data_IF_913015249229
#
_entry.id   IF_913015249229
#
_cell.length_a   1.000
_cell.length_b   1.000
_cell.length_c   1.000
_cell.angle_alpha   90.00
_cell.angle_beta   90.00
_cell.angle_gamma   90.00
#
_symmetry.space_group_name_H-M   'P 1'
#
loop_
_entity.id
_entity.type
_entity.pdbx_description
1 polymer ?
#
# COMPACT_ATOMS: atom_id res chain seq x y z
N UNK A 1 -7.69 -11.95 23.76
CA UNK A 1 -6.21 -12.06 23.63
C UNK A 1 -6.33 -10.66 22.63
N UNK A 2 -5.12 -9.70 22.46
CA UNK A 2 -5.13 -7.95 21.21
C UNK A 2 -3.84 -8.00 21.05
N UNK A 3 -3.38 -8.47 19.20
CA UNK A 3 -1.84 -8.16 19.51
C UNK A 3 -1.83 -6.80 18.40
N UNK A 4 -1.44 -5.88 18.43
CA UNK A 4 -1.00 -4.47 18.30
C UNK A 4 0.06 -4.40 16.77
N UNK A 5 0.43 -5.15 16.10
CA UNK A 5 1.55 -5.26 14.87
C UNK A 5 1.74 -4.28 13.90
N UNK A 6 2.91 -3.96 13.64
CA UNK A 6 3.37 -2.54 12.93
C UNK A 6 4.32 -3.55 12.21
N UNK A 7 4.14 -4.02 10.87
CA UNK A 7 4.94 -4.57 10.11
C UNK A 7 5.81 -3.52 9.06
N UNK A 8 7.37 -3.08 8.93
CA UNK A 8 7.74 -2.24 7.68
C UNK A 8 9.10 -2.32 7.42
N UNK A 9 9.23 -1.83 6.14
CA UNK A 9 10.18 -1.98 5.55
C UNK A 9 10.36 -1.46 4.27
N UNK A 10 11.05 -1.28 3.24
CA UNK A 10 10.94 -0.82 1.93
C UNK A 10 9.56 -1.71 0.83
N UNK A 11 9.30 -0.98 -0.07
CA UNK A 11 8.58 -1.65 -1.05
C UNK A 11 9.24 -2.48 -1.79
N UNK A 12 8.42 -3.76 -1.68
CA UNK A 12 9.26 -5.14 -2.63
C UNK A 12 9.74 -5.71 -2.07
N UNK A 13 10.10 -5.59 0.12
CA UNK A 13 10.50 -6.59 0.66
C UNK A 13 9.77 -7.27 1.50
N UNK A 14 8.33 -7.43 0.97
CA UNK A 14 7.09 -7.98 1.33
C UNK A 14 6.37 -7.67 2.73
N UNK A 15 6.52 -6.96 3.01
CA UNK A 15 6.00 -6.17 4.21
C UNK A 15 4.57 -5.79 4.37
N UNK A 16 3.39 -5.36 3.10
CA UNK A 16 2.18 -5.67 2.99
C UNK A 16 1.59 -7.23 3.18
N UNK A 17 2.32 -8.13 2.32
CA UNK A 17 2.19 -9.69 2.34
C UNK A 17 1.97 -9.98 3.19
N UNK A 18 3.41 -10.02 4.58
CA UNK A 18 2.83 -10.18 5.73
C UNK A 18 2.06 -10.26 6.45
N UNK A 19 1.45 -8.65 6.62
CA UNK A 19 0.73 -7.93 6.98
C UNK A 19 -0.41 -9.07 6.69
N UNK A 20 -1.29 -8.78 5.59
CA UNK A 20 -2.25 -9.53 4.53
C UNK A 20 -2.06 -11.27 4.96
N UNK A 21 -0.89 -11.95 5.25
CA UNK A 21 -0.89 -13.47 5.57
C UNK A 21 -1.51 -13.68 6.84
N UNK A 22 -1.19 -12.47 7.48
CA UNK A 22 -1.42 -12.51 9.39
C UNK A 22 -2.35 -12.42 8.96
N UNK A 23 -3.24 -11.44 8.92
CA UNK A 23 -4.65 -10.97 8.86
C UNK A 23 -5.65 -12.13 8.44
N UNK A 24 -5.38 -12.89 7.15
CA UNK A 24 -5.91 -14.12 6.32
C UNK A 24 -5.88 -15.37 7.39
N UNK A 25 -5.10 -15.29 7.71
CA UNK A 25 -4.67 -16.52 8.57
C UNK A 25 -5.31 -16.41 10.02
N UNK A 26 -5.64 -15.15 10.94
CA UNK A 26 -6.46 -14.40 12.01
C UNK A 26 -7.59 -14.53 11.95
N UNK A 27 -8.72 -14.52 10.47
CA UNK A 27 -9.61 -14.84 9.96
C UNK A 27 -10.31 -15.99 9.67
N UNK A 28 -9.18 -17.09 9.12
CA UNK A 28 -9.15 -18.17 9.06
C UNK A 28 -9.08 -19.16 10.62
N UNK A 29 -8.81 -18.60 11.56
CA UNK A 29 -8.50 -19.01 12.94
C UNK A 29 -9.83 -18.22 13.84
N UNK A 30 -10.81 -17.79 12.90
CA UNK A 30 -12.31 -16.95 13.65
C UNK A 30 -11.59 -15.83 14.39
N UNK A 31 -10.39 -14.84 14.75
CA UNK A 31 -10.15 -13.73 15.22
C UNK A 31 -10.90 -12.47 14.06
N UNK A 32 -11.18 -11.49 15.13
CA UNK A 32 -11.38 -10.31 14.65
C UNK A 32 -10.06 -9.46 14.30
N UNK A 33 -9.99 -9.18 12.94
CA UNK A 33 -8.61 -8.64 12.67
C UNK A 33 -8.93 -7.25 11.64
N UNK A 34 -8.12 -6.45 11.63
CA UNK A 34 -7.57 -5.31 11.35
C UNK A 34 -6.05 -5.50 10.30
N UNK A 35 -6.56 -4.68 9.32
CA UNK A 35 -5.18 -4.14 8.22
C UNK A 35 -5.34 -3.04 7.46
N UNK A 36 -4.19 -2.56 8.10
CA UNK A 36 -4.09 -1.09 7.58
C UNK A 36 -3.07 -0.97 7.08
N UNK A 37 -2.80 -0.68 5.34
CA UNK A 37 -1.41 -0.03 4.63
C UNK A 37 -1.31 1.37 4.60
N UNK A 38 -0.09 1.18 4.64
CA UNK A 38 0.30 2.63 4.94
C UNK A 38 1.84 2.95 4.05
N UNK A 39 1.64 3.23 2.55
CA UNK A 39 2.99 2.94 1.77
C UNK A 39 2.82 4.00 0.84
N UNK A 40 4.11 4.93 0.88
CA UNK A 40 4.51 5.68 0.33
C UNK A 40 4.02 5.67 -1.23
N UNK A 41 3.63 6.38 -2.20
CA UNK A 41 3.17 5.96 -3.64
C UNK A 41 4.10 5.22 -3.96
N UNK A 42 5.56 5.37 -3.54
CA UNK A 42 6.93 4.57 -4.48
C UNK A 42 6.58 2.86 -4.48
N UNK A 43 6.02 2.58 -5.63
CA UNK A 43 5.82 1.40 -6.42
C UNK A 43 6.76 0.38 -5.64
N UNK A 44 7.91 0.58 -5.71
CA UNK A 44 9.10 0.15 -5.26
C UNK A 44 10.54 0.62 -4.65
N UNK A 45 10.63 0.00 -3.06
CA UNK A 45 11.85 1.04 -2.78
C UNK A 45 11.88 1.96 -1.52
N UNK A 46 10.50 2.27 -2.10
CA UNK A 46 10.12 3.09 -0.88
C UNK A 46 9.62 3.00 0.39
N UNK A 47 8.73 3.66 1.74
CA UNK A 47 9.40 3.03 2.84
C UNK A 47 7.42 2.44 2.63
N UNK A 48 7.42 1.49 3.05
CA UNK A 48 6.09 0.47 3.26
C UNK A 48 5.96 0.18 4.54
N UNK A 49 4.94 0.50 4.99
CA UNK A 49 4.51 -0.29 6.41
C UNK A 49 2.48 -0.59 6.55
N UNK A 50 2.59 -1.52 7.51
CA UNK A 50 1.18 -1.50 7.75
C UNK A 50 0.71 -2.41 8.86
N UNK A 51 -0.18 -1.80 9.56
CA UNK A 51 -0.67 -1.50 10.83
C UNK A 51 -1.86 -3.05 10.77
N UNK A 52 -1.29 -3.74 11.65
CA UNK A 52 -2.23 -5.48 11.77
C UNK A 52 -2.47 -5.32 13.12
N UNK A 53 -4.03 -5.09 13.19
CA UNK A 53 -4.46 -6.08 14.52
C UNK A 53 -5.18 -7.26 14.05
N UNK A 54 -4.83 -8.42 15.51
CA UNK A 54 -5.36 -9.63 15.62
C UNK A 54 -6.06 -9.69 17.42
N UNK A 55 -6.98 -9.83 17.23
CA UNK A 55 -8.17 -9.87 18.20
C UNK A 55 -9.16 -11.40 18.51
N UNK A 56 -9.27 -11.61 19.69
CA UNK A 56 -10.78 -12.37 20.52
C UNK A 56 -11.94 -11.56 20.54
N UNK A 57 -11.61 -10.35 20.34
CA UNK A 57 -12.52 -8.95 20.47
C UNK A 57 -12.88 -8.45 19.25
N UNK A 58 -13.84 -8.08 19.15
CA UNK A 58 -14.11 -6.68 17.70
C UNK A 58 -13.32 -5.69 17.86
N UNK A 59 -12.15 -5.31 16.61
CA UNK A 59 -11.06 -4.12 16.87
C UNK A 59 -11.57 -3.00 17.41
N UNK A 60 -11.72 -1.93 17.51
CA UNK A 60 -12.34 -0.95 18.06
C UNK A 60 -11.67 0.33 16.61
N UNK A 61 -10.11 0.29 16.05
CA UNK A 61 -9.83 0.97 15.37
C UNK A 61 -8.45 0.48 15.14
N UNK A 62 -7.92 0.46 13.37
CA UNK A 62 -7.02 -0.03 12.76
C UNK A 62 -5.67 0.97 12.67
N UNK A 63 -5.84 2.23 13.67
CA UNK A 63 -4.40 2.63 14.01
C UNK A 63 -3.96 2.65 14.85
N UNK A 64 -2.54 2.53 15.39
CA UNK A 64 -1.97 1.68 16.48
C UNK A 64 -1.04 2.84 16.83
N UNK A 65 -1.49 3.60 18.24
CA UNK A 65 -0.23 4.71 18.30
C UNK A 65 0.70 3.96 19.34
N UNK A 66 0.55 2.75 20.17
CA UNK A 66 1.52 1.72 20.69
C UNK A 66 1.23 0.41 20.25
N UNK A 67 2.26 0.08 20.17
CA UNK A 67 2.38 -1.47 19.19
C UNK A 67 2.72 -2.69 20.59
N UNK A 68 2.39 -3.54 20.32
CA UNK A 68 2.49 -4.95 21.14
C UNK A 68 3.93 -5.58 20.71
N UNK A 69 3.58 -5.69 19.27
CA UNK A 69 5.08 -5.97 18.56
C UNK A 69 5.16 -5.15 16.72
N UNK A 70 6.47 -5.19 16.82
CA UNK A 70 7.07 -4.32 15.71
C UNK A 70 8.17 -4.94 14.81
N UNK A 71 7.83 -5.25 13.68
CA UNK A 71 8.64 -5.81 12.09
C UNK A 71 8.92 -5.04 11.39
N UNK A 72 10.89 -4.83 11.44
CA UNK A 72 11.84 -3.90 10.81
C UNK A 72 12.15 -4.78 9.64
N UNK A 73 12.19 -4.08 8.51
CA UNK A 73 12.91 -4.88 7.30
C UNK A 73 13.99 -4.05 7.06
N UNK A 74 14.05 -2.76 7.46
CA UNK A 74 14.97 -2.11 6.92
C UNK A 74 15.55 -1.58 8.21
N UNK A 75 16.61 -0.03 8.12
CA UNK A 75 16.93 0.86 9.20
C UNK A 75 16.18 1.70 9.16
N UNK A 76 15.87 2.43 8.52
CA UNK A 76 14.39 3.57 9.00
C UNK A 76 13.21 3.14 9.19
N UNK A 77 12.91 2.18 9.12
CA UNK A 77 11.34 1.13 9.79
C UNK A 77 12.29 1.21 11.05
N UNK A 78 13.02 0.54 11.54
CA UNK A 78 13.36 0.13 12.97
C UNK A 78 13.73 1.19 13.90
N UNK A 79 14.18 2.89 12.93
CA UNK A 79 14.37 3.46 13.74
C UNK A 79 13.24 4.46 14.16
N UNK A 80 12.34 4.31 13.17
CA UNK A 80 10.46 4.92 12.93
C UNK A 80 10.26 4.40 13.94
N UNK A 81 10.05 3.16 14.06
CA UNK A 81 8.68 2.41 15.05
C UNK A 81 9.33 1.60 16.18
N UNK A 82 10.59 1.33 16.40
CA UNK A 82 10.94 1.09 17.75
C UNK A 82 10.29 2.25 18.86
N UNK A 83 10.00 3.31 18.83
CA UNK A 83 9.68 4.18 19.91
C UNK A 83 8.17 3.56 20.17
N UNK A 84 7.50 3.10 19.25
CA UNK A 84 6.13 2.65 19.77
C UNK A 84 5.46 1.64 20.09
N UNK A 85 6.96 0.90 20.05
CA UNK A 85 6.66 -0.31 21.11
C UNK A 85 6.40 -0.29 22.77
N UNK A 86 5.55 -1.11 23.13
CA UNK A 86 5.61 -0.63 24.72
C UNK A 86 6.50 -1.35 25.02
N UNK A 87 6.51 -1.23 26.60
CA UNK A 87 6.93 -2.36 27.50
C UNK A 87 6.73 -3.83 27.64
N UNK A 88 7.95 -4.65 27.05
CA UNK A 88 8.07 -6.14 26.90
C UNK A 88 7.30 -6.00 25.89
N UNK A 89 7.38 -5.54 24.75
CA UNK A 89 6.82 -5.79 23.35
C UNK A 89 8.14 -6.33 22.89
N UNK A 90 7.72 -7.05 21.39
CA UNK A 90 8.44 -7.67 20.57
C UNK A 90 8.71 -6.83 19.53
N UNK A 91 10.42 -6.95 19.37
CA UNK A 91 10.41 -6.26 18.28
C UNK A 91 11.64 -7.67 17.29
N UNK A 92 10.70 -7.44 16.04
CA UNK A 92 12.14 -8.60 15.11
C UNK A 92 12.53 -7.61 14.10
N UNK A 93 14.11 -7.64 13.50
CA UNK A 93 14.64 -6.97 12.83
C UNK A 93 15.15 -7.70 11.87
N UNK A 94 15.47 -7.38 10.43
CA UNK A 94 16.38 -8.06 9.69
C UNK A 94 17.78 -7.85 9.57
N UNK A 95 18.54 -8.29 10.51
CA UNK A 95 20.00 -7.97 10.58
C UNK A 95 20.56 -8.27 9.59
N UNK A 96 20.39 -8.83 8.40
CA UNK A 96 20.78 -8.41 6.96
C UNK A 96 21.04 -7.20 6.43
N UNK A 97 20.17 -6.27 6.97
CA UNK A 97 19.82 -5.04 6.40
C UNK A 97 20.02 -3.72 7.82
N UNK A 98 20.03 -4.17 9.01
CA UNK A 98 19.10 -3.08 10.21
C UNK A 98 20.62 -3.43 11.06
N UNK A 99 21.33 -2.80 11.59
CA UNK A 99 21.80 -2.34 12.94
C UNK A 99 21.03 -1.79 13.94
N UNK A 100 21.00 -2.46 14.95
CA UNK A 100 19.98 -2.34 16.29
C UNK A 100 21.56 -1.69 17.25
N UNK A 101 21.38 -0.09 17.08
CA UNK A 101 22.38 1.03 17.70
C UNK A 101 21.66 0.70 19.50
N UNK A 102 22.32 0.67 20.25
CA UNK A 102 21.82 1.17 22.10
C UNK A 102 20.34 0.81 22.02
N UNK A 103 20.19 -0.69 21.81
CA UNK A 103 18.91 -1.33 22.57
C UNK A 103 17.99 -1.08 23.13
N UNK A 104 16.73 -0.59 23.49
CA UNK A 104 15.54 -0.49 24.69
C UNK A 104 16.12 -2.20 25.91
N UNK A 105 16.54 -1.52 26.47
CA UNK A 105 16.35 -2.81 27.68
C UNK A 105 14.67 -3.28 28.33
N UNK A 106 13.81 -2.72 27.91
CA UNK A 106 12.57 -2.85 28.38
C UNK A 106 11.69 -3.63 26.87
N UNK A 107 12.52 -3.98 26.00
CA UNK A 107 11.74 -4.84 24.75
C UNK A 107 12.29 -5.99 24.39
N UNK A 108 11.73 -7.22 24.05
CA UNK A 108 12.62 -8.15 23.36
C UNK A 108 13.13 -7.82 22.03
N UNK A 109 14.35 -8.32 21.52
CA UNK A 109 14.39 -8.18 20.53
C UNK A 109 15.03 -9.72 19.70
N UNK A 110 14.58 -9.85 18.86
CA UNK A 110 14.70 -11.10 18.09
C UNK A 110 15.86 -10.17 16.52
N UNK A 111 16.81 -10.57 16.12
CA UNK A 111 17.67 -10.13 14.90
C UNK A 111 17.67 -11.67 14.24
N UNK A 112 17.31 -11.49 13.10
CA UNK A 112 16.92 -12.60 12.22
C UNK A 112 17.99 -12.19 10.24
N UNK A 113 18.85 -13.19 10.21
CA UNK A 113 19.54 -12.45 8.64
C UNK A 113 18.52 -13.31 7.95
N UNK A 114 17.50 -13.06 7.73
CA UNK A 114 16.40 -13.38 6.25
C UNK A 114 16.71 -13.30 5.42
N UNK A 115 17.66 -12.13 5.04
CA UNK A 115 18.34 -11.97 3.28
C UNK A 115 19.51 -13.18 3.06
N UNK A 116 20.16 -13.76 4.02
CA UNK A 116 20.94 -15.56 3.84
C UNK A 116 20.29 -16.43 3.41
N UNK A 117 19.53 -16.54 4.76
CA UNK A 117 18.09 -17.56 4.41
C UNK A 117 17.67 -17.72 3.51
N UNK A 118 17.24 -17.09 2.93
CA UNK A 118 16.58 -16.67 1.43
C UNK A 118 17.48 -17.06 -0.01
N UNK A 119 18.42 -16.49 0.81
CA UNK A 119 19.46 -16.93 -0.76
C UNK A 119 20.00 -17.99 -0.58
N UNK A 120 20.13 -18.67 0.50
CA UNK A 120 20.66 -20.08 1.04
C UNK A 120 19.47 -21.25 0.06
N UNK A 121 17.93 -20.62 0.10
CA UNK A 121 17.10 -20.99 -0.02
C UNK A 121 16.43 -21.08 -1.44
N UNK A 122 17.62 -20.43 -2.30
CA UNK A 122 17.79 -20.20 -3.82
C UNK A 122 16.75 -18.92 -4.26
N UNK A 123 15.97 -18.47 -3.35
CA UNK A 123 14.82 -17.40 -3.92
C UNK A 123 15.12 -15.85 -3.35
N UNK A 124 15.64 -15.07 -3.14
CA UNK A 124 15.46 -13.89 -2.31
C UNK A 124 14.28 -13.35 -1.80
N UNK A 125 13.16 -13.40 -3.01
CA UNK A 125 11.90 -13.05 -2.50
C UNK A 125 10.67 -13.80 -1.41
N UNK A 126 11.71 -14.54 -0.80
CA UNK A 126 10.99 -14.97 0.47
C UNK A 126 11.78 -15.07 1.48
N UNK A 127 12.01 -14.15 1.60
CA UNK A 127 13.08 -13.13 3.03
C UNK A 127 11.88 -12.92 3.98
N UNK A 128 10.44 -12.78 3.26
CA UNK A 128 9.50 -11.91 3.97
C UNK A 128 8.75 -12.95 4.65
N UNK A 129 8.47 -14.74 4.01
CA UNK A 129 8.66 -15.74 4.74
C UNK A 129 9.03 -15.81 5.83
N UNK A 130 10.40 -16.00 5.57
CA UNK A 130 11.51 -16.59 7.05
C UNK A 130 11.57 -15.17 8.10
N UNK A 131 10.96 -14.18 7.88
CA UNK A 131 10.69 -13.13 9.18
C UNK A 131 9.05 -13.63 9.43
N UNK A 132 8.29 -13.86 8.42
CA UNK A 132 7.07 -14.39 8.77
C UNK A 132 7.21 -15.84 10.14
N UNK A 133 7.94 -16.56 9.78
CA UNK A 133 7.97 -18.01 10.68
C UNK A 133 8.82 -17.75 11.73
N UNK A 134 9.55 -16.52 12.47
CA UNK A 134 10.20 -16.07 13.26
C UNK A 134 9.39 -15.35 14.46
N UNK A 135 8.20 -14.57 13.18
CA UNK A 135 7.54 -14.12 14.06
C UNK A 135 6.24 -15.13 14.85
N UNK A 136 5.87 -15.43 13.74
CA UNK A 136 4.79 -16.53 14.56
C UNK A 136 4.75 -17.41 15.67
N UNK A 137 6.44 -18.35 15.59
CA UNK A 137 7.02 -19.05 16.33
C UNK A 137 7.12 -18.78 17.51
N UNK A 138 7.28 -17.25 17.81
CA UNK A 138 7.48 -16.29 19.27
C UNK A 138 5.63 -15.87 19.67
N UNK A 139 5.12 -15.14 18.79
CA UNK A 139 3.62 -14.79 18.81
C UNK A 139 2.39 -15.71 19.37
N UNK A 140 2.77 -16.87 18.90
CA UNK A 140 1.64 -18.07 18.46
C UNK A 140 0.63 -17.17 18.31
N UNK A 141 0.20 -16.17 17.51
CA UNK A 141 -0.90 -15.43 17.42
C UNK A 141 -1.24 -16.07 16.07
N UNK A 142 -1.06 -16.54 15.12
CA UNK A 142 -1.48 -17.83 14.23
C UNK A 142 -0.58 -18.56 13.82
N UNK A 143 -1.40 -19.93 13.56
CA UNK A 143 -0.86 -20.75 12.89
C UNK A 143 -0.22 -21.25 11.22
N UNK A 144 0.83 -22.04 11.55
CA UNK A 144 1.92 -22.18 10.28
C UNK A 144 0.75 -22.65 8.79
N UNK A 145 -0.14 -23.49 9.28
CA UNK A 145 -0.89 -24.31 8.56
C UNK A 145 -2.48 -23.15 8.34
N UNK A 146 -2.83 -22.47 8.91
CA UNK A 146 -3.76 -20.91 8.74
C UNK A 146 -2.99 -20.00 7.51
N UNK A 147 -1.50 -19.53 7.99
CA UNK A 147 -0.67 -18.83 7.15
C UNK A 147 -0.29 -19.32 5.56
N UNK A 148 -0.22 -21.27 5.52
CA UNK A 148 -0.11 -21.54 4.23
C UNK A 148 -1.78 -21.43 3.62
N UNK A 149 -2.33 -21.55 4.65
CA UNK A 149 -4.19 -21.55 3.44
C UNK A 149 -4.53 -20.73 3.21
N UNK A 150 -3.95 -19.03 3.99
CA UNK A 150 -4.10 -18.06 3.52
C UNK A 150 -3.76 -17.78 1.84
N UNK A 151 -2.35 -18.08 1.68
CA UNK A 151 -0.97 -18.11 0.49
C UNK A 151 -1.91 -17.47 -0.70
N UNK A 152 -2.51 -18.30 -0.81
CA UNK A 152 -3.37 -18.56 -2.15
C UNK A 152 -4.75 -16.88 -2.26
N UNK A 153 -5.11 -16.63 -1.07
CA UNK A 153 -5.70 -15.55 -1.11
C UNK A 153 -4.76 -14.05 -1.29
N UNK A 154 -3.61 -14.00 -0.91
CA UNK A 154 -2.40 -12.71 -1.21
C UNK A 154 -1.65 -12.76 -2.00
N UNK A 155 -1.53 -14.37 -2.97
CA UNK A 155 -0.51 -14.36 -3.73
C UNK A 155 -1.34 -14.67 -5.03
N UNK A 156 -2.91 -14.74 -4.65
CA UNK A 156 -3.10 -15.59 -5.87
C UNK A 156 -3.25 -17.33 -6.19
N UNK A 157 -3.87 -17.82 -6.87
CA UNK A 157 -3.92 -19.32 -7.21
C UNK A 157 -2.72 -19.98 -8.63
N UNK A 158 -2.39 -18.95 -9.37
CA UNK A 158 -1.26 -19.45 -10.01
C UNK A 158 -0.41 -19.03 -9.85
N UNK A 159 0.14 -18.84 -8.14
CA UNK A 159 1.39 -18.86 -7.59
C UNK A 159 1.27 -20.19 -6.32
N UNK A 160 0.50 -20.98 -6.37
CA UNK A 160 0.10 -22.37 -5.44
C UNK A 160 1.52 -22.99 -5.53
N UNK A 161 2.15 -23.47 -6.38
CA UNK A 161 3.34 -23.73 -6.66
C UNK A 161 4.59 -23.26 -6.11
N UNK A 162 4.45 -22.50 -5.32
CA UNK A 162 5.75 -21.73 -4.52
C UNK A 162 5.14 -21.97 -3.16
N UNK A 163 3.95 -22.34 -3.01
CA UNK A 163 4.07 -22.76 -2.05
C UNK A 163 5.19 -23.60 -0.91
N UNK A 164 5.36 -24.88 -1.36
CA UNK A 164 6.44 -25.62 -0.80
C UNK A 164 8.32 -25.18 -0.17
N UNK A 165 8.06 -23.71 -1.25
CA UNK A 165 9.21 -23.19 -1.06
C UNK A 165 9.09 -21.91 0.34
N UNK A 166 7.71 -21.74 -0.17
CA UNK A 166 7.51 -20.70 1.29
C UNK A 166 7.02 -21.27 2.84
N UNK A 167 6.45 -22.03 2.49
CA UNK A 167 6.81 -23.01 3.45
C UNK A 167 7.96 -23.53 4.09
N UNK A 168 8.99 -23.75 3.35
CA UNK A 168 10.08 -23.92 4.18
C UNK A 168 10.92 -22.68 4.72
N UNK A 169 10.80 -22.02 3.62
CA UNK A 169 11.74 -20.40 4.44
C UNK A 169 10.30 -20.22 5.54
N UNK A 170 9.30 -20.47 5.83
CA UNK A 170 8.39 -20.35 7.26
C UNK A 170 9.36 -21.03 8.45
N UNK A 171 9.36 -22.37 7.91
CA UNK A 171 10.10 -23.24 8.82
C UNK A 171 11.59 -23.00 9.64
N UNK A 172 12.59 -22.56 8.24
CA UNK A 172 14.11 -21.90 8.40
C UNK A 172 13.38 -20.99 9.94
N UNK A 173 12.65 -19.76 9.51
CA UNK A 173 12.15 -18.56 10.31
C UNK A 173 12.11 -18.85 11.87
N UNK A 174 11.62 -20.05 11.68
CA UNK A 174 11.04 -20.58 12.76
C UNK A 174 12.19 -21.10 13.91
N UNK A 175 13.44 -21.16 13.25
CA UNK A 175 14.45 -22.37 13.91
C UNK A 175 15.30 -20.80 14.07
N UNK A 176 15.35 -19.82 13.83
CA UNK A 176 16.11 -18.69 13.94
C UNK A 176 16.34 -18.25 15.31
N UNK A 177 14.45 -18.32 16.01
CA UNK A 177 14.42 -18.14 17.55
C UNK A 177 14.00 -19.32 18.30
N UNK A 178 14.00 -20.54 17.87
CA UNK A 178 13.65 -21.93 18.21
C UNK A 178 15.22 -22.48 19.05
N UNK A 179 16.27 -21.56 19.38
CA UNK A 179 17.05 -22.53 20.40
C UNK A 179 17.28 -21.45 21.42
N UNK A 180 16.88 -22.21 22.97
CA UNK A 180 17.33 -22.17 24.26
C UNK A 180 18.49 -20.98 24.28
N UNK A 181 18.11 -19.39 24.46
CA UNK A 181 19.35 -18.81 24.41
C UNK A 181 18.83 -17.05 24.77
N UNK A 182 17.96 -16.95 25.29
CA UNK A 182 17.50 -15.66 26.14
C UNK A 182 16.76 -15.77 27.54
N UNK A 183 17.45 -15.86 28.86
CA UNK A 183 16.93 -15.75 30.35
C UNK A 183 15.85 -15.61 30.59
N UNK A 184 15.28 -16.56 31.81
CA UNK A 184 13.84 -16.58 32.00
C UNK A 184 13.40 -15.26 32.83
N UNK A 185 12.35 -14.78 32.33
CA UNK A 185 11.59 -13.81 33.27
C UNK A 185 10.24 -14.82 33.37
N UNK A 186 10.04 -15.73 34.44
CA UNK A 186 8.56 -16.16 34.98
C UNK A 186 7.40 -15.06 34.33
N UNK A 187 7.20 -15.81 33.73
CA UNK A 187 5.43 -15.12 33.96
C UNK A 187 4.24 -16.61 34.02
N UNK A 188 4.13 -16.77 35.33
CA UNK A 188 3.37 -17.75 35.69
C UNK A 188 2.01 -17.60 35.31
N UNK A 189 1.31 -18.87 34.28
CA UNK A 189 -0.07 -19.30 34.39
C UNK A 189 -0.39 -18.54 33.30
N UNK A 190 -0.79 -19.62 32.33
CA UNK A 190 -2.21 -19.42 31.63
C UNK A 190 -2.53 -21.01 31.32
N UNK A 191 -3.19 -21.90 31.82
CA UNK A 191 -3.51 -23.44 31.65
C UNK A 191 -4.42 -22.94 30.17
N UNK A 192 -3.02 -24.46 29.61
CA UNK A 192 -4.02 -25.16 28.05
C UNK A 192 -5.60 -25.34 28.29
N UNK A 193 -6.56 -25.25 27.52
CA UNK A 193 -7.86 -25.89 27.23
C UNK A 193 -7.87 -25.91 25.66
N UNK A 194 -8.70 -27.18 25.55
CA UNK A 194 -8.32 -28.15 23.92
C UNK A 194 -9.28 -28.12 23.37
N UNK A 195 -9.11 -28.77 22.06
CA UNK A 195 -10.35 -28.46 20.57
C UNK A 195 -10.83 -27.63 20.37
N UNK A 196 -10.99 -27.13 18.95
CA UNK A 196 -11.78 -26.70 18.21
C UNK A 196 -11.71 -26.78 16.56
N UNK A 197 -13.12 -27.57 16.56
CA UNK A 197 -14.05 -28.10 15.23
C UNK A 197 -13.53 -26.82 13.76
N UNK A 198 -13.26 -28.05 12.60
CA UNK A 198 -13.52 -27.92 11.97
C UNK A 198 -14.83 -25.81 11.17
N UNK A 199 -14.12 -25.67 10.12
CA UNK A 199 -14.78 -24.62 9.78
C UNK A 199 -16.11 -24.20 9.51
N UNK A 200 -16.50 -23.17 9.95
CA UNK A 200 -17.93 -23.05 9.66
C UNK A 200 -18.38 -22.30 8.51
N UNK A 201 -19.35 -22.52 7.43
CA UNK A 201 -19.52 -22.38 6.14
C UNK A 201 -19.36 -20.73 5.64
N UNK A 202 -19.87 -19.73 6.86
CA UNK A 202 -20.07 -18.35 6.70
C UNK A 202 -19.07 -17.18 5.81
N UNK A 203 -17.53 -17.63 6.24
CA UNK A 203 -16.42 -17.23 6.05
C UNK A 203 -16.24 -17.06 3.79
N UNK A 204 -16.83 -18.15 3.61
CA UNK A 204 -16.75 -18.26 1.89
C UNK A 204 -17.43 -17.00 1.16
N UNK A 205 -19.07 -17.12 1.97
CA UNK A 205 -19.48 -16.45 1.17
C UNK A 205 -19.47 -15.23 1.00
N UNK A 206 -18.76 -14.32 2.33
CA UNK A 206 -18.54 -12.97 2.26
C UNK A 206 -17.56 -12.31 0.99
N UNK A 207 -16.49 -13.25 0.77
CA UNK A 207 -15.37 -13.21 -0.08
C UNK A 207 -16.10 -13.12 -1.65
N UNK A 208 -17.10 -14.04 -1.72
CA UNK A 208 -17.71 -14.27 -3.56
C UNK A 208 -18.38 -13.17 -3.25
N UNK A 209 -18.81 -12.50 -2.08
CA UNK A 209 -19.72 -10.82 -1.92
C UNK A 209 -18.82 -9.80 -2.42
N UNK A 210 -17.74 -9.51 -1.74
CA UNK A 210 -17.20 -8.28 -2.21
C UNK A 210 -16.40 -8.18 -3.79
N UNK A 211 -16.20 -9.99 -3.86
CA UNK A 211 -15.69 -10.01 -5.80
C UNK A 211 -16.95 -9.45 -6.40
N UNK A 212 -17.92 -10.37 -6.33
CA UNK A 212 -19.34 -10.02 -7.32
C UNK A 212 -19.50 -8.46 -7.18
N UNK A 213 -19.04 -7.93 -5.67
CA UNK A 213 -19.81 -6.45 -5.79
C UNK A 213 -19.16 -5.83 -6.79
N UNK A 214 -17.85 -5.73 -6.30
CA UNK A 214 -16.56 -5.24 -7.63
C UNK A 214 -17.16 -5.29 -8.88
N UNK A 215 -16.80 -6.38 -9.09
CA UNK A 215 -17.35 -7.14 -10.47
C UNK A 215 -18.66 -6.70 -11.04
N UNK A 216 -19.85 -6.11 -10.22
CA UNK A 216 -20.94 -5.81 -9.66
C UNK A 216 -21.06 -4.29 -10.52
N UNK A 217 -19.81 -3.70 -9.69
CA UNK A 217 -19.66 -2.12 -9.41
C UNK A 217 -18.98 -1.62 -11.11
N UNK A 218 -18.05 -2.56 -11.28
CA UNK A 218 -17.69 -2.27 -12.57
C UNK A 218 -18.43 -2.28 -13.97
N UNK A 219 -19.55 -3.68 -13.48
CA UNK A 219 -20.53 -4.15 -14.78
C UNK A 219 -21.70 -2.21 -14.82
N UNK A 220 -21.75 -2.22 -13.56
CA UNK A 220 -22.60 -1.02 -13.45
C UNK A 220 -22.08 0.38 -13.84
N UNK A 221 -21.05 0.66 -14.04
CA UNK A 221 -19.83 1.95 -14.07
C UNK A 221 -20.05 1.68 -15.63
N UNK A 222 -19.51 0.80 -16.18
CA UNK A 222 -20.02 0.66 -17.83
C UNK A 222 -20.73 -0.17 -18.33
N UNK A 223 -22.28 0.78 -17.70
CA UNK A 223 -23.46 -0.16 -18.30
C UNK A 223 -23.86 0.43 -19.59
N UNK A 224 -23.73 1.81 -19.43
CA UNK A 224 -24.05 2.76 -20.88
C UNK A 224 -23.36 4.26 -20.34
N UNK A 225 -23.37 4.62 -21.46
CA UNK A 225 -22.80 6.31 -21.94
C UNK A 225 -22.71 7.16 -20.77
N UNK A 226 -24.09 7.23 -20.22
CA UNK A 226 -24.57 8.29 -18.66
C UNK A 226 -23.21 7.88 -17.60
N UNK A 227 -23.27 6.45 -17.36
CA UNK A 227 -22.90 6.04 -16.36
C UNK A 227 -21.70 6.09 -16.30
N UNK A 228 -20.89 5.99 -17.29
CA UNK A 228 -19.27 6.25 -17.88
C UNK A 228 -18.59 8.06 -17.78
N UNK A 229 -19.80 8.33 -17.97
CA UNK A 229 -20.02 10.10 -17.75
C UNK A 229 -19.98 10.40 -16.12
N UNK A 230 -20.81 10.06 -15.60
CA UNK A 230 -20.72 9.87 -14.06
C UNK A 230 -19.11 9.12 -13.26
N UNK A 231 -19.11 8.38 -13.68
CA UNK A 231 -17.87 7.90 -13.12
C UNK A 231 -16.65 8.64 -13.47
N UNK A 232 -16.11 9.30 -14.79
CA UNK A 232 -15.37 9.86 -15.01
C UNK A 232 -14.86 11.26 -14.13
N UNK A 233 -16.29 11.72 -14.02
CA UNK A 233 -16.87 13.34 -13.32
C UNK A 233 -16.11 12.62 -12.09
N UNK A 234 -16.59 11.55 -11.19
CA UNK A 234 -15.94 11.32 -9.88
C UNK A 234 -14.80 11.05 -9.98
N UNK A 235 -14.03 10.71 -10.64
CA UNK A 235 -12.62 10.18 -10.46
C UNK A 235 -11.79 11.31 -11.02
N UNK A 236 -12.36 12.23 -11.74
CA UNK A 236 -11.64 13.92 -11.97
C UNK A 236 -11.18 15.03 -10.51
N UNK A 237 -12.91 14.62 -10.14
CA UNK A 237 -13.12 15.16 -8.71
C UNK A 237 -12.33 14.99 -7.45
N UNK A 238 -12.08 13.49 -7.47
CA UNK A 238 -11.29 12.90 -6.33
C UNK A 238 -9.56 13.47 -6.79
N UNK A 239 -9.48 13.66 -7.97
CA UNK A 239 -8.05 13.76 -8.43
C UNK A 239 -7.73 15.65 -8.24
N UNK A 240 -8.68 16.47 -8.45
CA UNK A 240 -8.95 17.39 -8.06
C UNK A 240 -8.73 17.84 -6.64
N UNK A 241 -9.27 17.11 -6.00
CA UNK A 241 -8.65 17.55 -4.33
C UNK A 241 -7.74 16.66 -3.76
N UNK A 242 -7.16 15.50 -4.44
CA UNK A 242 -5.93 15.55 -4.38
C UNK A 242 -4.88 16.37 -4.21
N UNK A 243 -5.27 16.93 -5.40
CA UNK A 243 -4.57 18.28 -6.13
C UNK A 243 -4.07 19.48 -5.22
N UNK A 244 -5.50 19.82 -5.01
CA UNK A 244 -5.80 20.83 -3.82
C UNK A 244 -4.72 20.64 -2.40
N UNK A 245 -5.48 19.01 -2.08
CA UNK A 245 -4.56 18.75 -0.59
C UNK A 245 -3.09 18.90 -0.56
N UNK A 246 -2.64 18.37 -1.70
CA UNK A 246 -1.14 18.53 -2.10
C UNK A 246 -0.91 20.08 -2.17
N UNK A 247 -1.23 20.83 -2.61
CA UNK A 247 -1.02 22.24 -3.23
C UNK A 247 -0.45 22.89 -1.78
N UNK A 248 -1.59 22.56 -0.63
CA UNK A 248 -1.74 23.13 0.28
C UNK A 248 -0.64 22.54 1.12
N UNK A 249 -0.11 21.10 1.29
CA UNK A 249 0.73 21.12 1.55
C UNK A 249 2.27 21.53 1.38
N UNK A 250 2.24 21.84 0.18
CA UNK A 250 3.43 22.34 -0.38
C UNK A 250 3.54 24.08 -0.58
N UNK A 251 2.48 24.67 0.52
CA UNK A 251 2.36 26.02 0.17
C UNK A 251 3.70 26.89 0.52
N UNK A 252 3.80 28.09 -0.31
CA UNK A 252 5.22 29.01 0.19
C UNK A 252 6.18 28.42 -1.13
N UNK A 253 5.86 26.91 -1.70
CA UNK A 253 7.12 26.21 -2.68
C UNK A 253 6.57 26.22 -3.75
N UNK A 254 6.93 25.76 -4.79
CA UNK A 254 7.09 26.06 -6.33
C UNK A 254 6.13 24.21 -6.21
N UNK A 255 6.39 23.58 -5.76
CA UNK A 255 5.52 22.23 -5.70
C UNK A 255 3.96 22.46 -5.22
N UNK A 256 3.73 23.27 -4.83
CA UNK A 256 2.38 23.78 -4.13
C UNK A 256 1.62 24.43 -5.31
N UNK A 257 2.65 25.55 -6.41
CA UNK A 257 2.21 26.25 -7.55
C UNK A 257 1.37 24.84 -8.46
N UNK A 258 2.26 23.75 -9.16
CA UNK A 258 2.35 23.14 -9.21
C UNK A 258 1.04 22.00 -9.48
N UNK A 259 0.53 22.03 -7.93
CA UNK A 259 -0.49 20.99 -7.99
C UNK A 259 -1.66 21.84 -8.14
N UNK A 260 -1.38 23.28 -7.41
CA UNK A 260 -2.32 24.05 -7.71
C UNK A 260 -2.68 24.38 -9.49
N UNK A 261 -1.74 24.55 -10.50
CA UNK A 261 -2.00 24.52 -11.66
C UNK A 261 -2.99 23.12 -12.31
N UNK A 262 -2.00 22.12 -11.88
CA UNK A 262 -2.63 20.81 -12.00
C UNK A 262 -4.83 20.38 -11.43
N UNK A 263 -4.94 20.82 -10.45
CA UNK A 263 -5.96 21.14 -9.87
C UNK A 263 -7.14 22.07 -11.15
N UNK A 264 -6.51 23.13 -11.20
CA UNK A 264 -7.70 24.25 -12.06
C UNK A 264 -7.93 23.55 -13.35
N UNK A 265 -6.50 22.49 -14.26
CA UNK A 265 -6.72 22.34 -15.59
C UNK A 265 -7.79 20.91 -14.94
N UNK A 266 -7.75 20.54 -14.20
CA UNK A 266 -8.64 19.05 -13.73
C UNK A 266 -10.35 19.82 -13.77
N UNK A 267 -10.36 21.07 -12.98
CA UNK A 267 -11.69 21.58 -13.38
C UNK A 267 -11.94 21.80 -14.93
N UNK A 268 -11.38 21.95 -15.73
CA UNK A 268 -11.66 22.21 -17.03
C UNK A 268 -11.97 20.44 -17.52
N UNK A 269 -11.26 19.48 -17.35
CA UNK A 269 -12.02 18.13 -17.23
C UNK A 269 -13.14 17.69 -17.32
N UNK A 270 -13.38 18.68 -15.66
CA UNK A 270 -14.65 18.28 -15.15
C UNK A 270 -15.95 19.00 -15.74
N UNK A 271 -15.62 20.15 -16.07
CA UNK A 271 -16.71 20.62 -17.13
C UNK A 271 -17.04 19.93 -18.71
N UNK A 272 -15.63 19.54 -19.23
CA UNK A 272 -16.15 18.80 -20.17
C UNK A 272 -17.08 17.49 -20.32
N UNK A 273 -16.36 16.79 -18.99
CA UNK A 273 -17.83 15.40 -18.50
C UNK A 273 -18.94 16.25 -17.93
N UNK A 274 -19.07 17.46 -17.31
CA UNK A 274 -20.35 17.24 -17.17
C UNK A 274 -21.32 17.87 -18.14
N UNK A 275 -20.83 18.71 -19.16
CA UNK A 275 -21.28 19.29 -20.89
C UNK A 275 -21.67 17.86 -21.43
N UNK A 276 -20.81 17.01 -21.03
CA UNK A 276 -21.04 15.20 -22.06
C UNK A 276 -22.01 14.53 -21.29
N UNK A 277 -21.99 15.04 -20.10
CA UNK A 277 -23.65 14.00 -19.01
C UNK A 277 -24.74 14.63 -19.33
N UNK A 278 -24.45 16.56 -19.20
CA UNK A 278 -25.84 16.63 -19.51
C UNK A 278 -26.43 16.52 -20.87
N UNK A 279 -25.99 16.31 -22.30
CA UNK A 279 -25.97 15.84 -23.80
C UNK A 279 -26.19 14.82 -23.17
N UNK A 280 -25.72 13.86 -22.96
CA UNK A 280 -26.26 12.37 -22.62
C UNK A 280 -27.42 12.34 -21.60
N UNK A 281 -28.02 13.04 -20.61
CA UNK A 281 -29.39 13.27 -20.15
C UNK A 281 -30.26 13.37 -20.90
N UNK A 282 -30.62 14.90 -21.93
CA UNK A 282 -31.10 15.49 -22.44
C UNK A 282 -31.29 15.64 -23.88
N UNK A 283 -30.12 15.26 -24.20
CA UNK A 283 -29.97 15.38 -25.88
C UNK A 283 -29.66 16.76 -26.57
N UNK A 284 -29.23 17.61 -25.55
CA UNK A 284 -29.33 18.81 -26.34
C UNK A 284 -27.53 19.61 -26.63
N UNK A 285 -27.34 19.84 -27.36
CA UNK A 285 -26.06 20.67 -27.86
C UNK A 285 -25.37 21.52 -26.91
N UNK A 286 -24.46 22.31 -26.39
CA UNK A 286 -24.13 23.59 -26.00
C UNK A 286 -23.26 23.61 -26.72
N UNK A 287 -23.02 25.05 -27.50
CA UNK A 287 -21.63 25.65 -27.83
C UNK A 287 -20.79 25.99 -27.57
N UNK A 288 -19.58 25.44 -27.35
CA UNK A 288 -18.48 26.20 -26.79
C UNK A 288 -17.36 25.64 -27.61
N UNK A 289 -16.37 26.87 -27.52
CA UNK A 289 -14.80 27.04 -28.42
C UNK A 289 -14.06 25.88 -27.66
N UNK A 290 -13.23 25.34 -28.06
CA UNK A 290 -11.97 24.48 -27.24
C UNK A 290 -11.11 25.63 -27.14
N UNK A 291 -10.34 25.64 -25.95
CA UNK A 291 -8.94 26.47 -25.64
C UNK A 291 -8.56 26.22 -24.43
N UNK A 292 -7.80 24.80 -24.55
CA UNK A 292 -6.85 24.70 -23.52
C UNK A 292 -5.81 25.61 -23.29
N UNK A 293 -5.10 26.43 -22.73
CA UNK A 293 -4.32 26.81 -22.82
C UNK A 293 -3.07 25.83 -21.85
N UNK A 294 -2.09 25.61 -22.49
CA UNK A 294 -0.69 24.92 -22.49
C UNK A 294 -0.06 26.05 -21.75
N UNK A 295 -0.10 25.85 -20.25
CA UNK A 295 0.84 26.60 -18.99
C UNK A 295 2.22 25.44 -19.28
N UNK A 296 2.85 26.27 -19.71
CA UNK A 296 4.88 25.72 -19.88
C UNK A 296 5.21 26.66 -18.44
N UNK A 297 4.91 25.80 -17.47
CA UNK A 297 5.34 26.44 -16.13
C UNK A 297 7.14 26.03 -16.33
N UNK A 298 7.60 27.23 -15.52
CA UNK A 298 8.95 27.37 -14.91
C UNK A 298 9.43 26.88 -13.53
N UNK A 299 10.16 25.97 -13.11
CA UNK A 299 10.44 24.94 -12.18
C UNK A 299 11.71 25.32 -11.22
N UNK A 300 11.30 26.14 -10.25
CA UNK A 300 12.28 26.54 -9.35
C UNK A 300 12.18 25.56 -7.99
N UNK A 301 13.04 26.47 -6.62
CA UNK A 301 13.78 25.40 -6.49
C UNK A 301 12.74 24.99 -4.96
N UNK A 302 13.06 23.37 -4.53
CA UNK A 302 12.24 22.77 -3.26
C UNK A 302 13.03 23.16 -2.52
N UNK A 303 12.91 23.06 -1.16
CA UNK A 303 14.04 23.29 0.30
C UNK A 303 13.77 21.39 -0.15
N UNK A 304 15.62 21.18 0.17
CA UNK A 304 15.85 19.60 0.04
C UNK A 304 15.58 19.41 1.48
N UNK A 305 14.89 19.51 2.60
CA UNK A 305 14.07 18.46 3.84
C UNK A 305 12.98 18.24 3.58
N UNK A 306 12.47 18.37 2.54
CA UNK A 306 10.71 18.39 1.26
C UNK A 306 10.99 17.34 0.54
N UNK A 307 12.33 17.29 -0.19
CA UNK A 307 12.40 16.75 -1.59
C UNK A 307 12.06 14.84 -1.04
N UNK A 308 11.93 13.96 -0.06
CA UNK A 308 11.27 12.87 0.64
C UNK A 308 10.00 12.63 0.46
N UNK A 309 9.27 13.68 0.56
CA UNK A 309 7.89 14.22 0.92
C UNK A 309 7.84 14.26 -0.60
N UNK A 310 7.82 15.52 -1.13
CA UNK A 310 7.55 15.61 -2.47
C UNK A 310 7.79 14.46 -3.92
N UNK A 311 8.48 13.48 -3.46
CA UNK A 311 9.37 12.58 -4.50
C UNK A 311 7.63 11.63 -4.37
N UNK A 312 7.13 11.18 -2.74
CA UNK A 312 5.78 10.76 -2.35
C UNK A 312 4.70 11.36 -3.26
N UNK A 313 4.35 12.92 -3.07
CA UNK A 313 3.39 13.49 -3.48
C UNK A 313 3.29 12.87 -5.21
N UNK A 314 4.01 13.65 -5.65
CA UNK A 314 4.24 13.63 -7.02
C UNK A 314 3.98 12.11 -7.51
N UNK A 315 4.20 11.10 -6.90
CA UNK A 315 4.25 9.53 -7.12
C UNK A 315 2.85 9.18 -7.03
N UNK A 316 2.18 9.73 -6.12
CA UNK A 316 0.46 9.26 -5.69
C UNK A 316 0.37 9.77 -7.46
N UNK A 317 0.26 11.54 -7.62
CA UNK A 317 -0.46 12.06 -8.75
C UNK A 317 0.01 11.06 -10.18
N UNK A 318 1.07 11.20 -9.84
CA UNK A 318 1.46 9.78 -11.26
C UNK A 318 0.49 8.43 -11.42
N UNK A 319 0.57 8.21 -10.62
CA UNK A 319 -0.37 6.30 -10.72
C UNK A 319 -1.85 7.08 -10.11
N UNK A 320 -2.31 8.19 -9.95
CA UNK A 320 -3.90 8.71 -10.49
C UNK A 320 -3.66 8.67 -11.76
N UNK A 321 -2.98 9.41 -12.48
CA UNK A 321 -3.06 10.03 -13.80
C UNK A 321 -3.10 8.63 -14.57
N UNK A 322 -2.45 7.46 -14.33
CA UNK A 322 -2.43 6.27 -15.12
C UNK A 322 -3.39 5.35 -15.02
N UNK A 323 -4.12 5.76 -13.31
CA UNK A 323 -5.50 4.71 -13.52
C UNK A 323 -6.81 5.48 -14.42
N UNK A 324 -6.45 7.32 -14.29
CA UNK A 324 -7.38 7.35 -15.11
C UNK A 324 -7.29 7.56 -16.62
N UNK A 325 -5.86 7.18 -17.15
CA UNK A 325 -5.68 6.56 -18.11
C UNK A 325 -6.89 5.32 -18.43
N UNK A 326 -6.26 4.42 -17.86
CA UNK A 326 -7.03 3.10 -17.86
C UNK A 326 -8.48 3.16 -18.15
N UNK A 327 -9.14 4.28 -17.09
CA UNK A 327 -10.76 4.29 -17.09
C UNK A 327 -11.01 4.59 -18.91
N UNK A 328 -10.40 5.95 -18.84
CA UNK A 328 -10.80 6.24 -20.52
C UNK A 328 -10.62 5.18 -21.31
N UNK A 329 -9.40 4.41 -21.30
CA UNK A 329 -8.81 3.51 -22.40
C UNK A 329 -10.24 2.58 -22.71
N UNK A 330 -10.61 2.02 -21.56
CA UNK A 330 -11.79 1.19 -21.24
C UNK A 330 -13.20 1.84 -21.17
N UNK A 331 -13.55 3.50 -21.17
CA UNK A 331 -14.59 3.79 -21.34
C UNK A 331 -14.72 3.73 -23.05
N UNK A 332 -13.49 4.50 -23.89
CA UNK A 332 -13.41 4.19 -24.90
C UNK A 332 -14.17 3.24 -25.46
N UNK A 333 -13.53 1.64 -25.09
CA UNK A 333 -13.91 0.13 -25.96
C UNK A 333 -15.56 0.07 -25.52
N UNK A 334 -16.20 0.67 -24.48
CA UNK A 334 -17.72 0.36 -24.17
C UNK A 334 -18.66 1.28 -23.84
N UNK A 335 -18.06 2.55 -24.62
CA UNK A 335 -18.96 3.95 -25.10
C UNK A 335 -19.05 3.68 -26.35
N UNK A 336 -20.53 3.60 -26.22
CA UNK A 336 -21.45 4.13 -27.93
C UNK A 336 -21.37 5.18 -28.80
N UNK A 337 -21.33 6.12 -27.92
CA UNK A 337 -21.45 7.53 -28.16
C UNK A 337 -19.93 7.90 -28.64
N UNK A 338 -19.94 8.37 -30.24
CA UNK A 338 -18.56 8.36 -30.83
C UNK A 338 -18.12 9.86 -30.42
N UNK A 339 -18.64 11.18 -30.07
CA UNK A 339 -18.39 12.03 -29.40
C UNK A 339 -17.81 12.06 -27.90
N UNK A 340 -18.56 10.76 -27.02
CA UNK A 340 -18.14 10.64 -25.77
C UNK A 340 -16.62 10.04 -26.59
N UNK A 341 -16.77 8.90 -26.95
CA UNK A 341 -15.23 8.24 -27.15
C UNK A 341 -14.25 10.25 -27.82
N UNK A 342 -14.41 10.40 -28.98
CA UNK A 342 -13.19 11.61 -28.90
C UNK A 342 -13.05 12.71 -27.91
N UNK A 343 -13.78 12.80 -26.45
CA UNK A 343 -13.43 13.79 -25.74
C UNK A 343 -12.62 12.69 -25.08
N UNK A 344 -13.15 11.49 -24.72
CA UNK A 344 -12.42 10.62 -23.77
C UNK A 344 -10.67 10.41 -24.25
N UNK A 345 -10.54 10.12 -25.57
CA UNK A 345 -9.30 10.25 -26.33
C UNK A 345 -8.06 11.65 -26.04
N UNK A 346 -9.08 12.64 -25.36
CA UNK A 346 -8.62 14.00 -25.60
C UNK A 346 -8.09 14.38 -24.30
N UNK A 347 -9.33 13.42 -23.56
CA UNK A 347 -8.78 13.54 -22.14
C UNK A 347 -7.25 12.81 -21.94
N UNK A 348 -7.23 11.67 -22.35
CA UNK A 348 -5.71 10.64 -22.11
C UNK A 348 -4.77 10.93 -22.84
N UNK A 349 -4.82 12.33 -23.69
CA UNK A 349 -3.64 13.07 -24.50
C UNK A 349 -3.67 14.36 -23.36
N UNK A 350 -4.66 14.82 -22.72
CA UNK A 350 -3.87 16.02 -21.34
C UNK A 350 -3.68 15.11 -19.79
N UNK A 351 -3.85 13.90 -19.66
CA UNK A 351 -3.65 12.81 -18.67
C UNK A 351 -1.92 12.39 -18.90
N UNK A 352 -1.69 11.91 -20.43
CA UNK A 352 -0.38 11.87 -20.21
C UNK A 352 0.80 12.87 -20.50
N UNK A 353 0.19 14.15 -21.26
CA UNK A 353 0.77 15.48 -20.78
C UNK A 353 1.09 15.88 -19.42
N UNK A 354 0.51 16.13 -18.64
CA UNK A 354 0.21 16.02 -16.81
C UNK A 354 1.43 15.17 -16.54
N UNK A 355 1.11 13.55 -16.70
CA UNK A 355 2.57 12.70 -16.07
C UNK A 355 3.42 13.07 -16.47
N UNK A 356 3.77 13.33 -17.80
CA UNK A 356 5.15 14.11 -18.44
C UNK A 356 5.63 14.96 -17.47
N UNK A 357 4.99 16.23 -17.20
CA UNK A 357 5.00 17.18 -16.44
C UNK A 357 5.56 16.59 -14.78
N UNK A 358 4.82 16.46 -14.07
CA UNK A 358 5.13 15.23 -12.65
C UNK A 358 6.40 14.64 -12.99
N UNK A 359 6.58 13.59 -13.68
CA UNK A 359 7.41 12.68 -14.02
C UNK A 359 9.11 13.65 -14.35
N UNK A 360 8.86 14.56 -14.88
CA UNK A 360 10.15 15.62 -14.87
C UNK A 360 10.69 16.14 -13.60
N UNK A 361 9.11 16.78 -13.09
CA UNK A 361 9.51 16.75 -11.29
C UNK A 361 9.85 15.78 -10.27
N UNK A 362 9.79 14.86 -10.61
CA UNK A 362 9.48 13.94 -9.69
C UNK A 362 11.19 13.14 -9.76
N UNK A 363 12.27 13.44 -11.05
CA UNK A 363 13.09 13.02 -11.39
C UNK A 363 14.10 14.18 -10.70
N UNK A 364 13.87 15.48 -11.06
CA UNK A 364 14.40 16.78 -10.36
C UNK A 364 14.68 16.70 -9.40
N UNK A 365 13.84 16.10 -8.72
CA UNK A 365 13.23 16.20 -6.92
C UNK A 365 14.15 14.77 -6.47
N UNK A 366 14.57 13.49 -7.48
CA UNK A 366 14.80 12.53 -7.08
C UNK A 366 16.60 12.93 -7.12
N UNK A 367 17.29 13.61 -8.05
CA UNK A 367 18.63 14.27 -8.18
C UNK A 367 18.57 14.80 -7.20
N UNK A 368 17.73 16.19 -6.07
CA UNK A 368 18.02 16.69 -5.46
C UNK A 368 18.45 15.81 -4.31
N UNK A 369 17.10 15.24 -3.95
CA UNK A 369 17.16 14.59 -2.46
C UNK A 369 18.47 13.46 -2.82
N UNK A 370 19.20 13.02 -3.93
CA UNK A 370 20.26 11.67 -4.05
C UNK A 370 21.95 12.58 -3.53
N UNK A 371 21.69 13.79 -4.36
CA UNK A 371 22.49 14.90 -3.70
C UNK A 371 23.03 15.35 -2.26
N UNK A 372 21.22 15.71 -2.07
CA UNK A 372 21.55 15.66 -0.37
C UNK A 372 21.75 14.72 0.55
N UNK A 373 21.48 13.26 0.42
CA UNK A 373 21.93 12.25 1.14
C UNK A 373 23.47 11.62 0.97
N UNK A 374 24.06 12.37 0.28
CA UNK A 374 25.83 12.27 0.10
C UNK A 374 26.23 11.02 -0.91
N UNK A 375 24.87 10.17 -1.58
CA UNK A 375 25.20 9.41 -2.82
C UNK A 375 24.99 10.35 -4.28
N UNK A 376 26.27 10.85 -4.41
CA UNK A 376 26.80 11.19 -5.74
C UNK A 376 27.38 10.29 -6.47
N UNK A 377 27.64 9.48 -7.33
CA UNK A 377 27.89 8.79 -8.49
C UNK A 377 28.61 9.64 -8.89
N UNK A 378 30.41 9.32 -7.97
CA UNK A 378 31.64 9.75 -9.05
C UNK A 378 32.28 8.47 -10.29
#
# INVERSE_FOLDING_TARGET
MEKKIIMAGFGGQGVMAMGQLTTYAGMIEGHYVSWMPSYGPEMRGGSANCSVVVSDEPVGAPVISVATDVIAMNQPSYEKFVTMLKKGGNLFVNSSLVHVDNPRDDINIYEIPVNEIAMELGNPKVANMVMLGAFIKVTEIVGEESVLKAFTKVYGDSKKKLIPLNQKALEEGQKQVGQEGSQDKKLEGHKRTPDANLVSPEGEASYLKDRAEKVSLESKIFSDDLSIAKAAILNATESINFYRMSSKQFEGQDAGRIFASLAKQKEEHVDYLNRLRIRLESGEEQKASYQADKEDMNWGKLDPAMASMALSVFSVAMNLVEKNVDFYEKAIEKSKDEKAKALYKELIYWERFHYDQLKGQYETYKEIWWSDQSFSPF
#
